data_IF_979859277615
#
_entry.id   IF_979859277615
#
_cell.length_a   1.000
_cell.length_b   1.000
_cell.length_c   1.000
_cell.angle_alpha   90.00
_cell.angle_beta   90.00
_cell.angle_gamma   90.00
#
_symmetry.space_group_name_H-M   'P 1'
#
loop_
_entity.id
_entity.type
_entity.pdbx_description
1 polymer ?
#
# COMPACT_ATOMS: atom_id res chain seq x y z
N UNK A 1 -4.72 -11.19 -28.52
CA UNK A 1 -4.47 -12.62 -28.10
C UNK A 1 -4.66 -12.87 -25.97
N UNK A 2 -4.06 -12.30 -25.44
CA UNK A 2 -4.18 -11.74 -24.34
C UNK A 2 -5.85 -11.62 -23.82
N UNK A 3 -6.10 -10.62 -23.79
CA UNK A 3 -7.25 -10.15 -23.89
C UNK A 3 -8.50 -11.10 -24.20
N UNK A 4 -8.65 -11.95 -25.44
CA UNK A 4 -9.61 -13.03 -25.94
C UNK A 4 -9.29 -14.38 -25.10
N UNK A 5 -7.79 -14.52 -24.47
CA UNK A 5 -8.01 -15.71 -23.88
C UNK A 5 -8.51 -15.13 -22.08
N UNK A 6 -8.26 -14.33 -21.68
CA UNK A 6 -8.89 -13.70 -20.46
C UNK A 6 -10.55 -13.51 -20.81
N UNK A 7 -11.30 -13.27 -21.65
CA UNK A 7 -13.01 -13.22 -22.14
C UNK A 7 -12.98 -14.49 -21.70
N UNK A 8 -12.45 -15.49 -22.63
CA UNK A 8 -12.85 -16.31 -22.67
C UNK A 8 -13.04 -17.78 -20.90
N UNK A 9 -12.27 -17.30 -20.56
CA UNK A 9 -11.92 -17.95 -19.27
C UNK A 9 -12.88 -17.51 -17.96
N UNK A 10 -13.27 -16.10 -18.34
CA UNK A 10 -14.13 -14.99 -17.53
C UNK A 10 -15.06 -15.18 -17.58
N UNK A 11 -15.86 -15.70 -19.13
CA UNK A 11 -17.05 -16.45 -19.70
C UNK A 11 -17.13 -17.64 -18.81
N UNK A 12 -16.07 -18.35 -18.83
CA UNK A 12 -16.80 -19.63 -18.49
C UNK A 12 -16.70 -19.99 -16.39
N UNK A 13 -16.42 -18.73 -16.18
CA UNK A 13 -16.83 -18.52 -14.35
C UNK A 13 -15.65 -18.50 -13.84
N UNK A 14 -14.67 -18.41 -14.59
CA UNK A 14 -12.86 -18.38 -13.64
C UNK A 14 -12.68 -16.51 -13.03
N UNK A 15 -12.55 -16.95 -11.60
CA UNK A 15 -12.64 -15.57 -11.06
C UNK A 15 -11.35 -14.86 -11.17
N UNK A 16 -10.36 -15.27 -11.22
CA UNK A 16 -8.96 -14.39 -11.64
C UNK A 16 -9.22 -13.96 -12.56
N UNK A 17 -9.51 -14.51 -14.05
CA UNK A 17 -9.64 -14.29 -15.36
C UNK A 17 -10.66 -13.11 -15.22
N UNK A 18 -11.81 -13.57 -14.69
CA UNK A 18 -12.66 -11.98 -14.32
C UNK A 18 -12.25 -10.35 -13.98
N UNK A 19 -11.15 -11.13 -12.84
CA UNK A 19 -10.53 -9.74 -12.53
C UNK A 19 -9.53 -9.20 -13.55
N UNK A 20 -8.85 -9.96 -13.48
CA UNK A 20 -7.68 -10.08 -15.29
C UNK A 20 -7.69 -8.62 -16.13
N UNK A 21 -9.38 -9.44 -16.43
CA UNK A 21 -10.52 -8.67 -17.95
C UNK A 21 -10.62 -7.41 -17.40
N UNK A 22 -11.16 -7.18 -15.92
CA UNK A 22 -11.97 -6.12 -15.33
C UNK A 22 -10.44 -4.70 -15.49
N UNK A 23 -9.08 -5.77 -14.87
CA UNK A 23 -8.04 -4.92 -14.75
C UNK A 23 -7.51 -4.13 -16.40
N UNK A 24 -7.44 -5.34 -17.73
CA UNK A 24 -7.67 -4.73 -18.92
C UNK A 24 -8.37 -3.41 -19.20
N UNK A 25 -9.78 -3.72 -19.28
CA UNK A 25 -10.82 -2.70 -18.88
C UNK A 25 -10.31 -0.82 -18.20
N UNK A 26 -9.83 -1.34 -16.76
CA UNK A 26 -9.63 -0.55 -16.42
C UNK A 26 -8.48 0.30 -16.53
N UNK A 27 -7.35 -0.11 -17.04
CA UNK A 27 -6.46 0.78 -17.55
C UNK A 27 -6.12 1.03 -19.35
N UNK A 28 -6.96 0.44 -19.76
CA UNK A 28 -7.00 0.41 -21.06
C UNK A 28 -5.80 -0.48 -21.89
N UNK A 29 -5.70 -1.38 -21.07
CA UNK A 29 -4.76 -2.60 -22.04
C UNK A 29 -5.12 -3.46 -22.91
N UNK A 30 -4.70 -3.38 -23.86
CA UNK A 30 -5.39 -3.66 -25.46
C UNK A 30 -6.90 -3.92 -25.71
N UNK A 31 -7.29 -2.68 -24.92
CA UNK A 31 -8.52 -2.70 -25.03
C UNK A 31 -8.97 -1.18 -25.06
N UNK A 32 -9.91 -0.36 -25.38
CA UNK A 32 -9.95 0.96 -24.94
C UNK A 32 -10.45 0.83 -23.10
N UNK A 33 -9.88 2.08 -22.80
CA UNK A 33 -10.40 1.72 -20.89
C UNK A 33 -11.61 2.20 -21.13
N UNK A 34 -12.46 1.41 -20.12
CA UNK A 34 -14.14 1.50 -19.95
C UNK A 34 -14.04 1.09 -18.24
N UNK A 35 -14.11 2.16 -17.68
CA UNK A 35 -14.66 1.76 -15.85
C UNK A 35 -15.63 1.38 -15.66
N UNK A 36 -16.83 1.33 -17.02
CA UNK A 36 -18.39 0.29 -16.19
C UNK A 36 -18.07 -0.93 -16.46
N UNK A 37 -17.31 -1.19 -18.10
CA UNK A 37 -17.29 -2.66 -18.19
C UNK A 37 -16.49 -3.15 -16.75
N UNK A 38 -15.05 -2.39 -16.17
CA UNK A 38 -14.05 -2.88 -15.40
C UNK A 38 -14.87 -2.93 -13.93
N UNK A 39 -16.15 -2.38 -13.87
CA UNK A 39 -16.41 -2.45 -12.63
C UNK A 39 -17.46 -3.55 -12.72
N UNK A 40 -17.80 -3.90 -13.76
CA UNK A 40 -18.90 -4.75 -13.87
C UNK A 40 -18.35 -6.46 -13.44
N UNK A 41 -17.03 -6.46 -14.38
CA UNK A 41 -15.97 -7.73 -14.56
C UNK A 41 -15.30 -7.62 -13.00
N UNK A 42 -15.07 -6.65 -12.50
CA UNK A 42 -14.65 -6.56 -10.58
C UNK A 42 -16.16 -7.23 -9.76
N UNK A 43 -17.11 -7.25 -9.95
CA UNK A 43 -18.02 -7.46 -9.14
C UNK A 43 -18.67 -8.70 -9.34
N UNK A 44 -18.32 -9.03 -10.56
CA UNK A 44 -18.32 -10.61 -10.93
C UNK A 44 -17.25 -11.45 -10.05
N UNK A 45 -15.95 -10.94 -10.10
CA UNK A 45 -15.14 -11.41 -9.95
C UNK A 45 -15.18 -11.53 -8.02
N UNK A 46 -15.41 -10.32 -7.51
CA UNK A 46 -16.00 -10.43 -6.38
C UNK A 46 -16.48 -11.39 -5.69
N UNK A 47 -17.52 -11.11 -6.45
CA UNK A 47 -19.30 -12.16 -5.99
C UNK A 47 -18.81 -13.83 -6.32
N UNK A 48 -17.94 -13.95 -6.64
CA UNK A 48 -17.34 -15.51 -6.96
C UNK A 48 -16.04 -15.83 -6.41
N UNK A 49 -15.69 -14.68 -5.16
CA UNK A 49 -15.00 -14.85 -3.63
C UNK A 49 -13.51 -14.20 -4.10
N UNK A 50 -13.28 -13.79 -4.84
CA UNK A 50 -11.72 -13.40 -5.35
C UNK A 50 -11.35 -12.28 -4.12
N UNK A 51 -10.76 -12.16 -2.97
CA UNK A 51 -10.39 -10.94 -2.35
C UNK A 51 -9.82 -9.61 -2.84
N UNK A 52 -9.00 -10.08 -3.95
CA UNK A 52 -8.03 -8.82 -4.91
C UNK A 52 -9.38 -7.61 -5.56
N UNK A 53 -10.68 -9.13 -5.88
CA UNK A 53 -11.55 -8.01 -7.08
C UNK A 53 -12.24 -7.38 -5.67
N UNK A 54 -12.79 -7.98 -4.75
CA UNK A 54 -13.53 -6.61 -3.71
C UNK A 54 -12.81 -5.65 -2.95
N UNK A 55 -11.64 -5.88 -3.50
CA UNK A 55 -10.40 -4.56 -3.36
C UNK A 55 -10.74 -3.22 -3.86
N UNK A 56 -10.32 -4.05 -5.56
CA UNK A 56 -10.94 -2.80 -6.36
C UNK A 56 -11.94 -2.13 -6.76
N UNK A 57 -13.17 -3.39 -6.12
CA UNK A 57 -14.36 -3.13 -6.51
C UNK A 57 -14.53 -1.50 -5.35
N UNK A 58 -14.39 -2.00 -4.41
CA UNK A 58 -13.83 -1.12 -2.97
C UNK A 58 -13.30 -0.06 -3.64
N UNK A 59 -11.99 0.05 -4.32
CA UNK A 59 -11.40 1.39 -4.86
C UNK A 59 -12.45 2.10 -5.85
N UNK A 60 -13.19 1.70 -6.75
CA UNK A 60 -13.81 2.19 -8.21
C UNK A 60 -14.96 2.92 -7.14
N UNK A 61 -15.38 2.46 -6.17
CA UNK A 61 -16.57 2.79 -5.47
C UNK A 61 -15.89 4.04 -4.32
N UNK A 62 -14.70 4.28 -3.65
CA UNK A 62 -14.16 5.20 -3.30
C UNK A 62 -13.79 6.41 -4.60
N UNK A 63 -13.28 6.16 -5.53
CA UNK A 63 -13.16 7.01 -6.71
C UNK A 63 -14.44 7.64 -7.50
N UNK A 64 -15.07 6.69 -7.30
CA UNK A 64 -16.58 6.91 -8.59
C UNK A 64 -16.26 6.36 -9.73
N UNK A 65 -15.05 5.83 -9.75
CA UNK A 65 -14.92 4.91 -11.47
C UNK A 65 -15.49 4.18 -11.81
N UNK A 66 -16.37 4.18 -13.00
CA UNK A 66 -17.78 3.23 -13.37
C UNK A 66 -18.98 3.35 -12.57
N UNK A 67 -18.81 3.89 -11.78
CA UNK A 67 -19.95 3.68 -10.34
C UNK A 67 -19.96 5.17 -9.57
N UNK A 68 -20.95 5.82 -9.47
CA UNK A 68 -21.26 6.72 -7.95
C UNK A 68 -20.04 6.73 -6.79
N UNK A 69 -19.46 7.35 -6.91
CA UNK A 69 -18.78 7.65 -5.44
C UNK A 69 -19.31 7.45 -4.13
N UNK A 70 -19.11 6.20 -3.56
CA UNK A 70 -19.47 5.44 -2.33
C UNK A 70 -19.10 5.29 -1.28
N UNK A 71 -18.41 6.21 -0.32
CA UNK A 71 -17.41 5.40 0.55
C UNK A 71 -17.68 4.52 1.91
N UNK A 72 -18.99 4.36 1.93
CA UNK A 72 -19.66 3.46 2.90
C UNK A 72 -19.54 1.71 1.91
N UNK A 73 -19.97 1.82 0.87
CA UNK A 73 -19.74 0.76 -0.21
C UNK A 73 -18.46 0.75 -0.33
N UNK A 74 -17.98 1.35 -0.44
CA UNK A 74 -15.65 1.15 -0.45
C UNK A 74 -15.50 0.71 0.91
N UNK A 75 -15.83 0.99 2.11
CA UNK A 75 -15.96 0.76 3.10
C UNK A 75 -16.06 -1.36 3.50
N UNK A 76 -17.61 -1.09 2.83
CA UNK A 76 -17.68 -2.59 2.70
C UNK A 76 -17.46 -3.47 2.41
N UNK A 77 -16.75 -3.13 1.17
CA UNK A 77 -16.03 -4.07 0.12
C UNK A 77 -14.45 -4.05 0.63
N UNK A 78 -13.90 -2.88 1.00
CA UNK A 78 -12.27 -3.45 1.88
C UNK A 78 -12.70 -4.58 3.21
N UNK A 79 -14.17 -4.16 3.88
CA UNK A 79 -14.35 -5.21 4.92
C UNK A 79 -14.17 -6.73 4.78
N UNK A 80 -15.09 -6.72 3.60
CA UNK A 80 -14.83 -8.38 2.75
C UNK A 80 -13.64 -8.59 2.58
N UNK A 81 -12.95 -7.93 1.52
CA UNK A 81 -11.46 -8.39 1.21
C UNK A 81 -10.46 -8.39 2.52
N UNK A 82 -10.66 -7.95 3.31
CA UNK A 82 -9.93 -8.04 4.60
C UNK A 82 -9.92 -8.94 5.36
N UNK A 83 -11.32 -9.19 5.76
CA UNK A 83 -11.88 -10.97 5.85
C UNK A 83 -11.38 -11.92 5.73
N UNK A 84 -11.24 -11.96 4.18
CA UNK A 84 -10.89 -13.12 3.14
C UNK A 84 -9.28 -12.71 3.27
N UNK A 85 -8.34 -12.30 3.88
CA UNK A 85 -7.02 -12.06 4.56
C UNK A 85 -6.40 -11.12 3.17
N UNK A 86 -6.61 -10.04 2.84
CA UNK A 86 -6.26 -9.72 1.51
C UNK A 86 -5.54 -8.18 2.29
N UNK A 87 -4.64 -8.47 2.48
CA UNK A 87 -3.29 -7.39 3.61
C UNK A 87 -3.90 -5.83 3.33
N UNK A 88 -3.56 -5.78 1.96
CA UNK A 88 -3.74 -4.21 0.76
C UNK A 88 -5.37 -3.79 1.76
N UNK A 89 -6.17 -4.46 1.71
CA UNK A 89 -7.59 -3.78 2.14
C UNK A 89 -7.40 -3.45 3.77
N UNK A 90 -6.62 -3.83 4.53
CA UNK A 90 -6.27 -3.33 5.92
C UNK A 90 -5.95 -1.84 5.47
N UNK A 91 -4.92 -1.92 4.66
CA UNK A 91 -4.23 -0.48 4.70
C UNK A 91 -5.08 0.52 3.97
N UNK A 92 -6.01 0.21 3.07
CA UNK A 92 -7.06 0.85 2.27
C UNK A 92 -8.26 1.10 3.78
N UNK A 93 -8.35 0.64 4.38
CA UNK A 93 -9.40 1.24 5.38
C UNK A 93 -8.89 1.82 6.46
N UNK A 94 -7.19 1.49 6.64
CA UNK A 94 -6.47 3.12 7.46
C UNK A 94 -6.64 4.24 6.89
N UNK A 95 -6.42 4.21 5.16
CA UNK A 95 -6.52 5.49 4.41
C UNK A 95 -7.79 6.39 4.82
N UNK A 96 -9.40 5.37 4.67
CA UNK A 96 -10.37 5.86 5.02
C UNK A 96 -10.76 7.00 6.37
N UNK A 97 -9.93 6.07 7.36
CA UNK A 97 -9.85 6.45 8.82
C UNK A 97 -9.43 7.77 8.51
N UNK A 98 -7.79 7.40 8.19
CA UNK A 98 -7.12 8.97 8.13
C UNK A 98 -7.76 10.41 7.37
N UNK A 99 -8.67 10.19 6.37
CA UNK A 99 -8.99 10.96 5.51
C UNK A 99 -10.19 11.38 5.65
N UNK A 100 -11.33 10.49 6.87
CA UNK A 100 -12.45 10.51 7.12
C UNK A 100 -13.49 10.52 5.78
N UNK A 101 -13.00 9.57 5.05
CA UNK A 101 -13.91 9.39 3.95
C UNK A 101 -14.91 8.65 4.25
N UNK A 102 -16.29 8.68 4.42
CA UNK A 102 -17.66 8.00 5.03
C UNK A 102 -17.26 7.50 6.40
N UNK A 103 -16.93 8.19 6.88
CA UNK A 103 -16.14 8.20 8.76
C UNK A 103 -15.75 9.16 9.33
N UNK A 104 -15.60 9.40 10.74
CA UNK A 104 -14.69 10.41 11.39
C UNK A 104 -13.49 10.49 10.87
N UNK A 105 -12.84 10.91 10.91
CA UNK A 105 -11.58 11.65 10.60
C UNK A 105 -10.87 11.03 12.03
N UNK A 106 -10.04 9.78 12.13
CA UNK A 106 -9.35 9.28 13.22
C UNK A 106 -8.01 8.64 13.15
N UNK A 107 -7.06 9.38 13.25
CA UNK A 107 -5.96 9.05 13.27
C UNK A 107 -5.15 8.28 13.98
N UNK A 108 -6.09 7.89 15.67
CA UNK A 108 -5.79 6.28 16.11
C UNK A 108 -6.48 5.55 15.82
N UNK A 109 -7.78 5.28 15.27
CA UNK A 109 -8.51 3.99 14.49
C UNK A 109 -7.33 3.76 12.99
N UNK A 110 -6.63 5.15 12.28
CA UNK A 110 -5.85 4.67 10.62
C UNK A 110 -4.96 3.83 11.44
N UNK A 111 -4.24 4.28 12.72
CA UNK A 111 -2.84 4.12 12.89
C UNK A 111 -3.16 2.67 13.45
N UNK A 112 -4.63 1.95 14.09
CA UNK A 112 -4.82 0.70 14.58
C UNK A 112 -4.64 -0.33 13.31
N UNK A 113 -5.65 0.34 12.17
CA UNK A 113 -5.39 -0.40 11.24
C UNK A 113 -4.12 -0.67 10.10
N UNK A 114 -3.10 0.10 10.03
CA UNK A 114 -1.78 -0.08 9.48
C UNK A 114 -1.26 -0.56 10.14
N UNK A 115 -1.14 -0.86 11.94
CA UNK A 115 -0.70 -2.13 12.64
C UNK A 115 -1.16 -3.34 12.08
N UNK A 116 -2.31 -3.49 11.79
CA UNK A 116 -2.68 -4.88 11.22
C UNK A 116 -2.19 -5.34 9.83
N UNK A 117 -2.22 -4.38 9.04
CA UNK A 117 -1.68 -4.28 7.62
C UNK A 117 -0.52 -4.42 7.68
N UNK A 118 0.73 -3.89 8.78
CA UNK A 118 1.75 -4.06 9.30
C UNK A 118 1.89 -5.50 9.25
N UNK A 119 1.34 -5.78 10.09
CA UNK A 119 1.04 -7.37 11.39
C UNK A 119 0.98 -8.29 9.67
N UNK A 120 0.24 -8.34 8.82
CA UNK A 120 0.05 -8.63 7.62
C UNK A 120 0.77 -8.84 6.58
N UNK A 121 1.87 -8.31 6.77
CA UNK A 121 3.27 -7.71 6.16
C UNK A 121 2.57 -7.34 4.69
N UNK A 122 1.88 -6.73 4.93
CA UNK A 122 1.68 -5.25 3.74
C UNK A 122 2.51 -4.13 3.44
N UNK A 123 3.59 -3.81 2.60
CA UNK A 123 4.25 -3.14 2.58
C UNK A 123 3.67 -0.92 3.02
N UNK A 124 2.54 -1.13 2.45
CA UNK A 124 1.65 0.36 2.84
C UNK A 124 1.36 0.60 3.99
N UNK A 125 1.22 -0.68 4.71
CA UNK A 125 1.08 -0.80 6.61
C UNK A 125 1.83 -0.84 6.92
N UNK A 126 3.52 -1.33 6.63
CA UNK A 126 4.27 -0.91 7.34
C UNK A 126 4.97 1.06 6.98
N UNK A 127 4.65 1.40 6.34
CA UNK A 127 5.20 2.89 5.61
C UNK A 127 4.44 3.99 6.33
N UNK A 128 2.76 3.67 6.01
CA UNK A 128 2.29 4.69 7.03
C UNK A 128 1.93 4.44 8.56
N UNK A 129 1.93 3.14 8.61
CA UNK A 129 2.41 3.18 10.56
C UNK A 129 3.65 3.81 10.37
N UNK A 130 5.05 3.64 10.16
CA UNK A 130 6.32 4.34 10.03
C UNK A 130 5.95 5.82 10.21
N UNK A 131 5.48 6.67 9.20
CA UNK A 131 4.66 8.11 9.31
C UNK A 131 3.87 8.12 11.07
N UNK A 132 3.35 7.16 10.80
CA UNK A 132 2.37 7.65 12.63
C UNK A 132 3.59 7.88 13.57
N UNK A 133 3.99 6.27 13.99
CA UNK A 133 5.19 6.41 14.96
C UNK A 133 5.96 7.58 14.55
N UNK A 134 6.66 7.98 13.53
CA UNK A 134 7.44 9.38 12.99
C UNK A 134 6.78 10.27 14.04
N UNK A 135 5.81 10.58 13.36
CA UNK A 135 5.48 12.38 14.28
C UNK A 135 4.20 12.64 15.52
N UNK A 136 4.24 11.04 15.53
CA UNK A 136 3.05 11.22 16.95
C UNK A 136 1.97 11.14 16.51
N UNK A 137 1.15 11.07 15.28
CA UNK A 137 -0.35 10.98 14.70
C UNK A 137 -0.59 9.90 14.86
N UNK A 138 -1.92 10.17 15.87
CA UNK A 138 -2.78 8.31 16.54
C UNK A 138 -2.02 7.64 17.39
N UNK A 139 -0.78 7.66 17.28
CA UNK A 139 0.06 6.79 18.20
C UNK A 139 1.24 7.34 18.79
N UNK A 140 1.57 7.58 20.02
CA UNK A 140 2.86 7.89 20.70
C UNK A 140 4.14 7.91 19.95
N UNK A 141 4.81 9.26 19.61
CA UNK A 141 5.67 8.94 18.84
C UNK A 141 6.66 8.12 19.31
N UNK A 142 7.56 7.35 18.60
CA UNK A 142 8.69 6.26 18.69
C UNK A 142 9.41 6.54 17.34
N UNK A 143 10.83 7.33 17.23
CA UNK A 143 11.26 7.27 16.10
C UNK A 143 12.01 6.14 15.96
N UNK A 144 12.13 5.03 16.89
CA UNK A 144 12.85 4.05 16.85
C UNK A 144 12.39 3.16 15.77
N UNK A 145 10.98 2.55 16.59
CA UNK A 145 9.77 2.03 15.80
C UNK A 145 9.88 2.78 14.39
N UNK A 146 9.65 3.70 14.36
CA UNK A 146 9.40 4.20 12.67
C UNK A 146 10.86 4.01 11.70
N UNK A 147 11.72 3.87 12.58
CA UNK A 147 12.68 3.59 11.51
C UNK A 147 13.08 2.30 11.21
N UNK A 148 12.92 1.27 11.94
CA UNK A 148 12.26 -0.03 11.26
C UNK A 148 11.52 -0.30 10.83
N UNK A 149 10.21 0.70 10.68
CA UNK A 149 8.89 -0.40 9.65
C UNK A 149 9.23 0.21 8.44
N UNK A 150 10.16 1.58 8.29
CA UNK A 150 10.15 2.27 7.48
C UNK A 150 11.44 1.65 6.70
N UNK A 151 12.38 0.90 7.33
CA UNK A 151 12.89 -0.23 6.66
C UNK A 151 12.93 -1.20 6.24
N UNK A 152 11.63 -1.78 6.76
CA UNK A 152 10.53 -3.37 6.30
C UNK A 152 9.84 -2.93 4.85
N UNK A 153 9.01 -2.15 4.74
CA UNK A 153 8.59 -0.77 3.95
C UNK A 153 9.58 -1.09 2.54
N UNK A 154 10.73 -0.61 2.62
CA UNK A 154 11.87 -0.53 1.78
C UNK A 154 12.17 -2.10 1.22
N UNK A 155 12.53 -3.18 2.12
CA UNK A 155 12.73 -4.25 2.08
C UNK A 155 11.30 -5.32 1.34
N UNK A 156 10.33 -5.31 1.47
CA UNK A 156 9.45 -5.38 0.32
C UNK A 156 8.77 -4.58 -0.62
N UNK A 157 10.05 -3.91 -1.09
CA UNK A 157 10.00 -3.38 -2.05
C UNK A 157 8.61 -2.17 -2.56
N UNK A 158 8.45 -1.48 -1.79
CA UNK A 158 7.70 -0.37 -2.15
C UNK A 158 8.21 0.88 -2.15
N UNK A 159 8.19 1.12 -3.67
CA UNK A 159 9.02 2.28 -4.73
C UNK A 159 8.48 3.42 -4.07
N UNK A 160 7.19 3.44 -3.63
CA UNK A 160 6.65 4.85 -3.19
C UNK A 160 7.29 5.40 -1.72
N UNK A 161 7.92 3.89 -1.38
CA UNK A 161 8.39 4.36 0.28
C UNK A 161 9.72 4.91 0.51
N UNK A 162 10.65 4.71 -0.76
CA UNK A 162 12.27 5.16 -1.29
C UNK A 162 12.09 6.05 -1.67
N UNK A 163 10.88 6.83 -2.52
CA UNK A 163 10.76 8.33 -2.87
C UNK A 163 10.55 9.28 -2.03
N UNK A 164 9.75 8.91 -0.87
CA UNK A 164 8.93 9.72 -0.29
C UNK A 164 10.21 9.59 1.34
N UNK A 165 10.86 8.38 1.01
CA UNK A 165 12.14 8.14 2.21
C UNK A 165 13.09 9.06 1.96
N UNK A 166 13.28 9.47 0.60
CA UNK A 166 14.37 10.34 0.09
C UNK A 166 14.35 11.54 0.59
N UNK A 167 12.57 11.83 0.44
CA UNK A 167 12.42 13.44 1.12
C UNK A 167 12.65 13.51 2.57
N UNK A 168 11.61 12.52 3.14
CA UNK A 168 11.65 12.81 4.95
C UNK A 168 13.21 12.37 5.29
N UNK A 169 14.10 11.73 5.29
CA UNK A 169 15.61 11.67 5.17
C UNK A 169 16.75 12.80 5.76
N UNK A 170 15.82 14.40 5.21
CA UNK A 170 16.34 15.28 5.19
C UNK A 170 16.74 15.76 6.53
N UNK A 171 17.66 17.27 6.79
CA UNK A 171 18.36 17.26 8.02
C UNK A 171 16.79 18.01 9.26
N UNK A 172 15.99 17.91 8.76
CA UNK A 172 14.54 18.45 9.60
C UNK A 172 13.94 17.12 10.02
N UNK A 173 14.55 15.69 9.60
CA UNK A 173 14.00 14.39 10.41
C UNK A 173 14.64 14.15 11.53
N UNK A 174 14.24 13.22 12.67
CA UNK A 174 14.38 12.90 13.38
C UNK A 174 16.08 12.10 13.51
N UNK A 175 17.01 12.59 14.22
CA UNK A 175 18.47 11.84 14.19
C UNK A 175 18.14 10.63 14.75
N UNK A 176 17.28 10.35 15.59
CA UNK A 176 17.26 8.77 15.93
C UNK A 176 16.36 7.75 15.20
N UNK A 177 15.71 8.34 13.68
CA UNK A 177 15.22 7.33 12.76
C UNK A 177 16.22 7.38 11.93
N UNK A 178 16.96 8.71 11.49
CA UNK A 178 17.83 8.53 10.63
C UNK A 178 19.01 7.34 11.15
N UNK A 179 19.52 7.06 12.12
CA UNK A 179 20.41 6.40 12.90
C UNK A 179 19.73 5.05 12.93
N UNK A 180 18.82 4.58 12.86
CA UNK A 180 17.88 3.56 13.17
C UNK A 180 18.07 2.89 11.82
N UNK A 181 18.28 3.90 10.86
CA UNK A 181 18.33 3.15 9.25
C UNK A 181 19.99 3.00 9.08
N UNK A 182 20.86 3.67 9.39
CA UNK A 182 21.95 3.38 9.47
C UNK A 182 22.10 2.25 10.30
N UNK A 183 22.03 2.15 10.96
CA UNK A 183 22.01 0.58 11.71
C UNK A 183 21.70 -0.87 11.25
N UNK A 184 20.27 -0.70 10.55
CA UNK A 184 20.07 -1.62 9.90
C UNK A 184 20.56 -1.84 8.01
N UNK A 185 20.92 -0.91 7.96
CA UNK A 185 21.68 -0.58 6.51
C UNK A 185 22.87 -1.63 6.68
N UNK A 186 23.80 -1.26 7.85
CA UNK A 186 24.65 -1.83 8.48
C UNK A 186 24.79 -3.11 8.86
N UNK A 187 24.06 -3.73 9.50
CA UNK A 187 23.71 -5.11 9.62
C UNK A 187 23.47 -5.62 8.52
N UNK A 188 23.00 -5.10 7.46
CA UNK A 188 22.76 -6.06 6.23
C UNK A 188 23.71 -6.32 5.62
N UNK A 189 24.91 -5.34 5.83
CA UNK A 189 26.18 -5.18 5.06
C UNK A 189 26.20 -4.51 3.82
N UNK A 190 25.14 -3.36 3.72
CA UNK A 190 25.07 -1.93 2.80
C UNK A 190 25.68 -0.60 3.06
N UNK A 191 26.04 -0.81 4.60
CA UNK A 191 26.67 0.46 4.94
C UNK A 191 27.68 0.26 5.75
N UNK A 192 28.88 1.11 5.43
CA UNK A 192 30.40 0.69 6.21
C UNK A 192 30.50 2.09 7.33
N UNK A 193 29.98 3.19 6.93
CA UNK A 193 29.91 4.45 7.44
C UNK A 193 29.47 4.35 9.02
N UNK A 194 29.48 5.41 9.79
CA UNK A 194 29.64 5.84 10.57
C UNK A 194 27.93 5.96 11.14
N UNK A 195 27.35 5.40 12.29
CA UNK A 195 25.69 5.68 12.65
C UNK A 195 26.20 6.73 13.45
N UNK A 196 25.56 8.05 12.89
CA UNK A 196 25.64 9.36 13.21
C UNK A 196 24.50 10.14 13.16
N UNK A 197 23.57 9.59 12.14
CA UNK A 197 22.19 10.17 12.11
C UNK A 197 22.34 10.84 10.69
N UNK A 198 23.43 11.23 10.38
CA UNK A 198 23.61 12.04 8.84
C UNK A 198 23.71 10.86 7.62
N UNK A 199 22.77 12.05 7.05
CA UNK A 199 22.21 10.86 5.65
C UNK A 199 23.05 11.93 4.67
N UNK A 200 24.55 11.67 4.74
CA UNK A 200 25.22 12.11 3.23
C UNK A 200 25.02 10.97 2.29
N UNK A 201 26.15 11.29 1.05
CA UNK A 201 25.96 10.59 0.00
C UNK A 201 26.43 8.91 0.24
N UNK A 202 26.89 8.54 1.22
CA UNK A 202 27.33 7.22 1.82
C UNK A 202 26.21 6.65 2.00
N UNK A 203 25.39 7.94 2.77
CA UNK A 203 23.90 6.63 3.34
C UNK A 203 23.52 6.71 2.73
N UNK A 204 23.18 7.73 1.11
CA UNK A 204 22.09 7.62 0.46
C UNK A 204 23.36 6.68 -1.02
N UNK A 205 23.66 6.20 -0.88
CA UNK A 205 24.48 5.35 -2.04
C UNK A 205 24.39 3.64 -1.47
N UNK A 206 24.04 3.40 0.28
CA UNK A 206 23.53 2.44 0.74
C UNK A 206 22.02 2.19 0.93
N UNK A 207 21.28 3.11 0.77
CA UNK A 207 20.07 2.98 0.33
C UNK A 207 19.71 2.52 -1.03
N UNK A 208 20.21 3.36 -1.60
CA UNK A 208 19.99 2.75 -3.25
C UNK A 208 20.85 1.39 -3.57
N UNK A 209 21.77 1.42 -3.29
CA UNK A 209 22.33 -0.60 -3.23
C UNK A 209 21.50 -0.99 -3.07
N UNK A 210 20.56 -1.06 -1.55
CA UNK A 210 19.78 -1.66 -0.72
C UNK A 210 18.35 -1.85 -1.42
N UNK A 211 18.22 -0.92 -1.93
CA UNK A 211 16.57 -0.73 -2.42
C UNK A 211 16.13 -0.08 -4.20
N UNK A 212 17.22 -0.04 -4.32
CA UNK A 212 17.02 1.10 -6.07
C UNK A 212 17.31 -0.01 -7.08
N UNK A 213 17.47 -1.67 -6.90
CA UNK A 213 17.72 -2.80 -7.66
C UNK A 213 16.05 -3.23 -8.18
N UNK A 214 15.25 -2.09 -7.38
CA UNK A 214 13.87 -2.99 -8.01
C UNK A 214 12.54 -2.19 -9.37
N UNK A 215 14.11 -1.27 -9.83
CA UNK A 215 13.95 -0.37 -11.21
C UNK A 215 14.12 -1.21 -12.32
#
# INVERSE_FOLDING_TARGET
YAFEMYSLAANAGDSYSMNRLALMYDRGEHVEQDFYEAFDWYMKAAEAGLPAAMSNVASMYRHGEGVNQDYDEAMTWFRKAAYEGYSYALYAIGELYLGGYGVAEDSTEAAAWYQRASDAGEPNGHWSLALRYLYGDGVAMDTRKAGDLAYLALVNGLDLALEEFKEISTADTSPNFRRRIQELLKQDGFYRGSVDGSFGPQTMRAVEAAFGSAL
#
